data_IF_847229113689
#
_entry.id   IF_847229113689
#
_cell.length_a   1.000
_cell.length_b   1.000
_cell.length_c   1.000
_cell.angle_alpha   90.00
_cell.angle_beta   90.00
_cell.angle_gamma   90.00
#
_symmetry.space_group_name_H-M   'P 1'
#
loop_
_entity.id
_entity.type
_entity.pdbx_description
1 polymer ?
#
# COMPACT_ATOMS: atom_id res chain seq x y z
N UNK A 1 37.13 13.96 14.14
CA UNK A 1 35.64 13.50 13.90
C UNK A 1 34.81 13.15 15.75
N UNK A 2 34.00 13.93 16.43
CA UNK A 2 33.35 14.01 17.33
C UNK A 2 33.02 12.28 17.44
N UNK A 3 33.11 11.62 18.55
CA UNK A 3 32.48 10.64 19.48
C UNK A 3 31.14 10.16 18.74
N UNK A 4 30.85 9.10 18.07
CA UNK A 4 29.45 8.08 18.31
C UNK A 4 28.10 9.01 19.21
N UNK A 5 27.46 9.52 20.02
CA UNK A 5 26.60 9.90 20.92
C UNK A 5 25.25 9.07 20.23
N UNK A 6 25.06 7.89 20.63
CA UNK A 6 23.76 7.15 20.25
C UNK A 6 22.22 7.77 21.26
N UNK A 7 21.67 8.02 20.15
CA UNK A 7 19.94 8.75 21.02
C UNK A 7 19.45 7.36 21.91
N UNK A 8 19.30 8.08 23.48
CA UNK A 8 18.13 7.11 24.59
C UNK A 8 16.68 7.12 23.75
N UNK A 9 15.93 5.63 24.35
CA UNK A 9 14.25 5.36 23.77
C UNK A 9 13.43 6.74 24.13
N UNK A 10 13.79 6.73 25.15
CA UNK A 10 12.70 8.53 25.59
C UNK A 10 13.73 9.75 25.13
N UNK A 11 14.57 10.00 24.15
CA UNK A 11 15.23 11.67 23.58
C UNK A 11 13.85 11.39 22.22
N UNK A 12 13.79 12.47 21.94
CA UNK A 12 12.99 12.98 21.38
C UNK A 12 13.66 12.72 19.89
N UNK A 13 12.73 11.55 18.96
CA UNK A 13 13.27 11.22 17.21
C UNK A 13 12.72 12.40 16.49
N UNK A 14 11.41 12.99 16.82
CA UNK A 14 10.88 13.65 15.76
C UNK A 14 9.42 14.77 16.12
N UNK A 15 9.54 15.61 15.77
CA UNK A 15 8.13 16.41 16.02
C UNK A 15 7.18 16.83 14.49
N UNK A 16 6.19 16.20 14.67
CA UNK A 16 5.32 15.73 13.79
C UNK A 16 3.90 16.29 14.13
N UNK A 17 3.88 17.54 13.11
CA UNK A 17 2.68 18.78 12.97
C UNK A 17 1.19 18.06 12.59
N UNK A 18 0.45 18.43 13.55
CA UNK A 18 -1.20 18.13 13.15
C UNK A 18 -2.03 19.11 12.73
N UNK A 19 -3.19 19.52 12.23
CA UNK A 19 -3.94 20.64 12.33
C UNK A 19 -4.99 20.66 13.13
N UNK A 20 -5.34 19.55 13.61
CA UNK A 20 -6.28 19.64 14.58
C UNK A 20 -7.91 20.74 14.20
N UNK A 21 -8.87 20.36 15.20
CA UNK A 21 -9.94 20.81 14.94
C UNK A 21 -9.65 22.42 15.02
N UNK A 22 -8.72 22.78 15.68
CA UNK A 22 -8.50 24.42 16.17
C UNK A 22 -7.95 25.57 15.51
N UNK A 23 -7.72 25.00 14.08
CA UNK A 23 -6.65 25.33 12.87
C UNK A 23 -5.38 25.85 13.31
N UNK A 24 -4.73 26.21 14.36
CA UNK A 24 -2.97 26.16 15.07
C UNK A 24 -2.63 24.75 14.34
N UNK A 25 -2.07 24.42 13.87
CA UNK A 25 -0.72 23.12 13.97
C UNK A 25 -0.50 22.88 15.00
N UNK A 26 -0.64 21.78 15.97
CA UNK A 26 0.28 21.31 17.39
C UNK A 26 1.12 20.73 16.95
N UNK A 27 2.72 20.34 17.34
CA UNK A 27 3.65 19.17 17.27
C UNK A 27 3.51 18.19 18.01
N UNK A 28 3.40 17.09 17.57
CA UNK A 28 3.16 15.95 18.13
C UNK A 28 4.95 15.12 18.07
N UNK A 29 4.74 14.94 19.86
CA UNK A 29 6.46 14.79 19.68
C UNK A 29 6.70 13.32 20.00
N UNK A 30 7.16 12.99 19.17
CA UNK A 30 7.66 11.27 19.42
C UNK A 30 9.13 11.05 19.64
N UNK A 31 9.18 10.11 20.38
CA UNK A 31 10.24 9.40 21.17
C UNK A 31 11.23 8.53 20.03
N UNK A 32 12.27 7.97 20.29
CA UNK A 32 12.71 7.15 19.69
C UNK A 32 12.10 5.74 19.92
N UNK A 33 11.64 5.27 21.31
CA UNK A 33 11.08 4.29 21.68
C UNK A 33 9.60 4.37 20.95
N UNK A 34 8.88 5.72 20.72
CA UNK A 34 7.51 5.20 20.19
C UNK A 34 7.93 5.05 18.29
N UNK A 35 8.79 5.11 17.91
CA UNK A 35 9.11 4.61 16.48
C UNK A 35 9.54 2.95 16.76
N UNK A 36 10.10 2.88 17.64
CA UNK A 36 10.84 1.45 17.77
C UNK A 36 9.54 0.56 17.86
N UNK A 37 8.73 1.06 18.86
CA UNK A 37 7.51 0.51 19.35
C UNK A 37 6.66 0.03 17.79
N UNK A 38 6.44 1.18 17.58
CA UNK A 38 5.69 0.87 16.10
C UNK A 38 5.99 -0.11 14.82
N UNK A 39 7.46 0.21 14.89
CA UNK A 39 7.99 -1.11 13.84
C UNK A 39 8.10 -2.28 14.58
N UNK A 40 8.29 -2.48 15.76
CA UNK A 40 7.93 -3.87 16.69
C UNK A 40 6.46 -4.21 16.44
N UNK A 41 5.27 -3.68 16.23
CA UNK A 41 3.81 -4.10 16.44
C UNK A 41 3.90 -4.22 15.21
N UNK A 42 4.50 -3.43 13.96
CA UNK A 42 4.35 -3.97 12.58
C UNK A 42 5.03 -5.60 12.47
N UNK A 43 5.90 -6.04 13.18
CA UNK A 43 6.62 -7.18 12.91
C UNK A 43 5.42 -8.43 13.45
N UNK A 44 5.25 -8.31 14.78
CA UNK A 44 4.72 -8.99 14.87
C UNK A 44 2.96 -9.47 14.38
N UNK A 45 2.33 -8.21 13.96
CA UNK A 45 1.34 -8.47 12.65
C UNK A 45 1.75 -9.11 11.78
N UNK A 46 2.82 -8.77 11.34
CA UNK A 46 2.84 -9.38 10.03
C UNK A 46 3.00 -10.89 10.32
N UNK A 47 3.89 -10.77 11.10
CA UNK A 47 4.49 -12.29 11.53
C UNK A 47 3.34 -13.56 11.46
N UNK A 48 1.65 -13.28 11.37
CA UNK A 48 0.86 -13.79 11.82
C UNK A 48 0.32 -14.24 9.95
N UNK A 49 0.64 -13.39 9.16
CA UNK A 49 0.47 -14.12 7.76
C UNK A 49 1.61 -14.92 7.69
N UNK A 50 1.35 -15.95 6.06
CA UNK A 50 2.39 -16.67 5.72
C UNK A 50 2.99 -15.90 4.71
N UNK A 51 2.69 -14.67 4.17
CA UNK A 51 3.46 -13.96 3.27
C UNK A 51 4.79 -13.08 3.94
N UNK A 52 5.54 -13.65 3.70
CA UNK A 52 6.43 -12.59 4.97
C UNK A 52 7.41 -11.52 3.94
N UNK A 53 7.90 -10.51 5.13
CA UNK A 53 8.86 -9.53 4.44
C UNK A 53 10.19 -10.00 4.57
N UNK A 54 10.37 -9.80 3.40
CA UNK A 54 12.15 -10.11 2.84
C UNK A 54 13.43 -9.28 2.02
N UNK A 55 14.38 -9.22 2.14
CA UNK A 55 14.62 -8.25 1.93
C UNK A 55 15.22 -7.80 0.32
N UNK A 56 14.01 -8.44 -0.06
CA UNK A 56 13.31 -8.31 -1.75
C UNK A 56 12.45 -7.43 -1.94
N UNK A 57 12.12 -6.91 -0.91
CA UNK A 57 10.77 -6.41 -1.14
C UNK A 57 10.99 -4.93 -1.34
N UNK A 58 10.30 -4.17 -1.87
CA UNK A 58 10.39 -2.86 -2.71
C UNK A 58 9.07 -1.61 -2.34
N UNK A 59 9.06 -0.72 -1.58
CA UNK A 59 8.08 0.49 -0.98
C UNK A 59 8.66 1.26 -1.88
N UNK A 60 7.40 2.21 -2.70
CA UNK A 60 7.44 3.22 -3.47
C UNK A 60 6.82 4.42 -2.19
N UNK A 61 7.63 5.28 -2.00
CA UNK A 61 7.43 6.54 -1.34
C UNK A 61 7.17 7.21 -2.00
N UNK A 62 5.72 8.20 -1.94
CA UNK A 62 5.38 9.12 -2.53
C UNK A 62 4.47 10.16 -1.87
N UNK A 63 3.93 9.30 -0.28
CA UNK A 63 3.01 10.08 0.89
C UNK A 63 4.72 11.21 0.98
N UNK A 64 3.65 12.17 1.75
CA UNK A 64 4.85 13.17 2.74
C UNK A 64 5.22 12.69 3.49
N UNK A 65 6.51 12.16 3.85
CA UNK A 65 6.96 12.19 5.45
C UNK A 65 6.70 12.95 6.40
N UNK A 66 6.52 14.24 6.44
CA UNK A 66 5.49 14.88 7.69
C UNK A 66 4.39 14.16 7.95
N UNK A 67 3.96 13.53 7.37
CA UNK A 67 2.71 12.62 7.77
C UNK A 67 3.30 10.97 7.80
N UNK A 68 3.05 10.49 9.47
CA UNK A 68 3.60 9.21 10.69
C UNK A 68 2.97 8.08 9.64
N UNK A 69 2.01 7.66 8.90
CA UNK A 69 1.92 6.62 7.79
C UNK A 69 3.30 6.32 6.99
N UNK A 70 3.35 7.33 5.96
CA UNK A 70 5.04 6.74 4.96
C UNK A 70 5.88 6.56 5.49
N UNK A 71 6.41 7.36 7.07
CA UNK A 71 7.62 7.52 7.95
C UNK A 71 7.71 5.94 8.38
N UNK A 72 6.27 5.34 9.07
CA UNK A 72 6.50 4.47 9.63
C UNK A 72 6.34 3.35 8.65
N UNK A 73 6.13 3.11 7.79
CA UNK A 73 6.37 2.15 6.61
C UNK A 73 8.18 2.03 6.20
N UNK A 74 8.57 3.61 5.94
CA UNK A 74 10.34 3.36 5.26
C UNK A 74 10.52 3.01 6.71
N UNK A 75 10.51 3.25 7.87
CA UNK A 75 11.26 2.67 9.21
C UNK A 75 10.86 1.30 9.34
N UNK A 76 9.95 0.55 9.16
CA UNK A 76 9.58 -0.81 8.83
C UNK A 76 10.51 -1.42 7.80
N UNK A 77 10.89 -0.72 6.65
CA UNK A 77 11.49 -1.49 5.69
C UNK A 77 13.00 -1.04 5.70
N UNK A 78 13.40 -0.12 6.33
CA UNK A 78 14.94 -0.18 6.72
C UNK A 78 15.41 -1.50 7.81
N UNK A 79 13.84 -1.29 9.01
CA UNK A 79 14.61 -2.54 9.93
C UNK A 79 14.61 -4.00 9.24
N UNK A 80 14.03 -4.05 8.30
CA UNK A 80 14.11 -5.24 7.85
C UNK A 80 15.04 -5.55 6.26
N UNK A 81 16.16 -4.58 6.13
CA UNK A 81 17.07 -4.72 5.04
C UNK A 81 16.26 -4.68 3.72
N UNK A 82 14.81 -3.94 3.78
CA UNK A 82 14.08 -4.14 2.38
C UNK A 82 14.52 -2.67 1.56
N UNK A 83 14.08 -2.47 0.39
CA UNK A 83 14.38 -1.34 -0.31
C UNK A 83 13.29 -0.36 -0.46
N UNK A 84 13.11 1.14 -0.02
CA UNK A 84 12.82 2.64 -0.67
C UNK A 84 13.00 2.73 -1.59
N UNK A 85 12.49 2.88 -2.86
CA UNK A 85 12.40 3.82 -3.82
C UNK A 85 10.85 5.33 -4.08
N UNK A 86 11.82 6.28 -4.04
CA UNK A 86 11.32 7.33 -3.93
C UNK A 86 10.79 7.79 -5.15
N UNK A 87 9.67 8.37 -4.97
CA UNK A 87 8.87 9.09 -6.82
C UNK A 87 9.85 10.41 -6.86
N UNK A 88 9.41 10.42 -8.04
CA UNK A 88 9.64 11.59 -9.15
C UNK A 88 9.63 12.64 -8.62
N UNK A 89 8.58 13.14 -7.76
CA UNK A 89 7.67 14.37 -7.33
C UNK A 89 6.34 15.14 -7.79
N UNK A 90 6.32 14.17 -9.09
CA UNK A 90 5.16 14.42 -9.44
C UNK A 90 4.16 13.45 -9.64
N UNK A 91 2.80 13.81 -8.73
CA UNK A 91 1.73 12.51 -8.65
C UNK A 91 0.85 12.20 -9.87
N UNK A 92 1.09 13.20 -10.98
CA UNK A 92 0.58 12.97 -12.34
C UNK A 92 1.03 11.36 -12.88
N UNK A 93 2.82 11.71 -12.49
CA UNK A 93 3.65 10.39 -13.10
C UNK A 93 3.64 9.43 -12.08
N UNK A 94 3.12 9.12 -11.28
CA UNK A 94 3.41 8.03 -9.89
C UNK A 94 2.90 6.79 -10.68
N UNK A 95 2.31 6.61 -11.95
CA UNK A 95 2.50 4.94 -12.84
C UNK A 95 3.41 4.92 -13.00
N UNK A 96 4.14 6.06 -14.14
CA UNK A 96 5.41 5.13 -14.60
C UNK A 96 6.70 4.94 -13.50
N UNK A 97 6.52 5.63 -12.23
CA UNK A 97 7.07 4.91 -11.32
C UNK A 97 7.13 4.08 -10.64
N UNK A 98 5.61 3.06 -10.80
CA UNK A 98 5.08 1.96 -10.11
C UNK A 98 5.93 0.69 -11.28
N UNK A 99 5.31 1.31 -12.64
CA UNK A 99 5.83 0.21 -13.40
C UNK A 99 7.51 -0.02 -14.25
N UNK A 100 8.28 1.36 -13.33
CA UNK A 100 10.01 1.50 -13.25
C UNK A 100 10.43 0.65 -12.08
N UNK A 101 9.67 0.89 -10.80
CA UNK A 101 10.13 0.40 -9.43
C UNK A 101 9.58 -1.09 -9.38
N UNK A 102 8.35 -1.41 -10.30
CA UNK A 102 7.55 -2.69 -9.63
C UNK A 102 7.74 -2.92 -8.31
N UNK A 103 6.86 -2.20 -7.27
CA UNK A 103 6.97 -2.38 -6.10
C UNK A 103 6.09 -3.56 -5.51
N UNK A 104 6.11 -4.14 -4.35
CA UNK A 104 6.02 -5.34 -3.70
C UNK A 104 4.87 -4.68 -2.38
N UNK A 105 4.76 -3.59 -2.01
CA UNK A 105 4.03 -2.90 -1.44
C UNK A 105 3.10 -1.14 -1.72
N UNK A 106 2.58 -1.15 -1.57
CA UNK A 106 2.17 0.16 -2.00
C UNK A 106 0.91 0.74 -0.83
N UNK A 107 1.46 1.78 -0.10
CA UNK A 107 0.57 2.55 0.76
C UNK A 107 0.25 3.99 0.73
N UNK A 108 -0.98 4.62 0.75
CA UNK A 108 -1.94 5.52 0.36
C UNK A 108 -3.00 5.80 1.56
N UNK A 109 -3.41 7.28 0.17
CA UNK A 109 -4.84 7.80 1.45
C UNK A 109 -5.90 7.39 0.39
N UNK A 110 -7.26 7.19 1.31
CA UNK A 110 -8.31 6.79 0.19
C UNK A 110 -8.64 7.28 -1.41
N UNK A 111 -8.28 8.52 -1.77
CA UNK A 111 -8.22 9.26 -3.05
C UNK A 111 -7.48 8.63 -3.51
N UNK A 112 -5.95 7.96 -3.48
CA UNK A 112 -5.22 7.66 -4.74
C UNK A 112 -5.69 6.41 -4.66
N UNK A 113 -6.39 5.55 -4.33
CA UNK A 113 -6.80 4.19 -4.52
C UNK A 113 -8.57 4.32 -5.27
N UNK A 114 -8.81 5.70 -4.82
CA UNK A 114 -10.35 5.94 -5.77
C UNK A 114 -9.72 6.44 -7.05
N UNK A 115 -8.87 6.82 -7.31
CA UNK A 115 -8.40 6.85 -8.54
C UNK A 115 -7.79 6.08 -9.39
N UNK A 116 -7.57 5.24 -8.61
CA UNK A 116 -6.84 3.85 -9.55
C UNK A 116 -8.20 3.16 -9.44
N UNK A 117 -9.17 3.03 -8.98
CA UNK A 117 -10.40 1.88 -9.18
C UNK A 117 -11.53 2.98 -10.48
N UNK A 118 -11.59 4.34 -10.15
CA UNK A 118 -12.01 4.72 -11.88
C UNK A 118 -10.66 4.75 -13.03
N UNK A 119 -9.51 4.89 -13.03
CA UNK A 119 -8.94 4.34 -14.22
C UNK A 119 -9.00 3.21 -14.42
N UNK A 120 -8.96 2.37 -13.76
CA UNK A 120 -9.55 1.39 -14.37
C UNK A 120 -10.74 0.46 -14.67
N UNK A 121 -11.86 1.78 -14.57
CA UNK A 121 -13.11 1.39 -15.02
C UNK A 121 -13.14 2.16 -15.96
N UNK A 122 -12.60 3.08 -16.53
CA UNK A 122 -12.64 3.71 -17.58
C UNK A 122 -11.37 3.05 -18.69
N UNK A 123 -10.23 2.24 -18.28
CA UNK A 123 -9.92 1.72 -19.29
C UNK A 123 -10.56 0.18 -19.39
N UNK A 124 -11.80 -0.03 -18.95
CA UNK A 124 -13.00 -1.25 -19.01
C UNK A 124 -13.89 -0.78 -19.76
N UNK A 125 -14.41 0.53 -19.77
CA UNK A 125 -15.27 0.84 -20.80
C UNK A 125 -14.89 1.08 -22.13
N UNK A 126 -13.60 1.17 -22.46
CA UNK A 126 -13.11 1.86 -23.98
C UNK A 126 -12.71 -0.35 -24.41
N UNK A 127 -13.11 -1.02 -23.45
CA UNK A 127 -12.92 -2.54 -23.78
C UNK A 127 -14.53 -3.05 -25.11
N UNK A 128 -14.16 -3.78 -25.82
CA UNK A 128 -15.60 -4.41 -26.40
C UNK A 128 -16.81 -4.86 -25.48
N UNK A 129 -17.84 -4.85 -25.37
CA UNK A 129 -18.82 -5.28 -24.68
C UNK A 129 -18.56 -6.79 -24.01
N UNK A 130 -18.09 -7.91 -25.12
CA UNK A 130 -17.87 -8.93 -25.04
C UNK A 130 -16.86 -8.97 -23.90
N UNK A 131 -15.72 -7.91 -23.69
CA UNK A 131 -14.80 -8.04 -22.83
C UNK A 131 -15.10 -7.62 -21.41
N UNK A 132 -15.80 -7.07 -21.49
CA UNK A 132 -16.37 -6.32 -20.36
C UNK A 132 -17.27 -7.16 -19.38
N UNK A 133 -18.14 -7.68 -20.21
CA UNK A 133 -18.72 -8.66 -19.69
C UNK A 133 -17.97 -9.91 -18.95
N UNK A 134 -17.21 -10.56 -19.79
CA UNK A 134 -16.34 -11.74 -19.25
C UNK A 134 -15.23 -11.28 -17.85
N UNK A 135 -14.59 -9.90 -17.90
CA UNK A 135 -14.11 -9.51 -16.99
C UNK A 135 -15.50 -9.45 -15.67
N UNK A 136 -16.68 -8.99 -15.76
CA UNK A 136 -17.66 -8.69 -14.53
C UNK A 136 -17.91 -9.93 -14.02
N UNK A 137 -17.80 -10.94 -14.81
CA UNK A 137 -17.86 -12.58 -14.63
C UNK A 137 -16.60 -13.15 -13.79
N UNK A 138 -15.73 -12.95 -14.31
CA UNK A 138 -14.78 -12.88 -13.62
C UNK A 138 -14.45 -12.05 -12.06
N UNK A 139 -14.49 -11.00 -12.41
CA UNK A 139 -14.49 -10.40 -10.71
C UNK A 139 -15.89 -10.80 -10.10
N UNK A 140 -16.84 -11.13 -10.30
CA UNK A 140 -18.08 -12.17 -9.37
C UNK A 140 -17.63 -13.09 -9.42
N UNK A 141 -17.07 -13.86 -9.78
CA UNK A 141 -16.45 -15.32 -9.76
C UNK A 141 -15.72 -15.28 -8.18
N UNK A 142 -14.35 -14.52 -8.92
CA UNK A 142 -12.99 -14.23 -7.68
C UNK A 142 -14.06 -13.84 -6.66
N UNK A 143 -14.40 -12.78 -6.15
CA UNK A 143 -14.98 -12.11 -5.26
C UNK A 143 -15.74 -13.44 -4.62
N UNK A 144 -16.73 -14.23 -5.06
CA UNK A 144 -17.31 -15.41 -4.45
C UNK A 144 -16.52 -16.26 -3.71
N UNK A 145 -15.46 -16.54 -3.94
CA UNK A 145 -14.60 -17.50 -3.30
C UNK A 145 -13.74 -16.63 -2.43
N UNK A 146 -13.21 -15.27 -2.43
CA UNK A 146 -12.72 -14.70 -1.35
C UNK A 146 -13.73 -14.98 0.03
N UNK A 147 -14.82 -14.20 -0.46
CA UNK A 147 -16.54 -14.18 0.31
C UNK A 147 -16.61 -15.61 1.27
N UNK A 148 -15.97 -16.61 0.37
CA UNK A 148 -16.29 -18.36 0.93
C UNK A 148 -14.68 -18.25 2.03
N UNK A 149 -13.84 -17.41 1.86
CA UNK A 149 -12.62 -17.51 2.51
C UNK A 149 -11.23 -18.01 1.70
N UNK A 150 -11.33 -18.01 0.43
CA UNK A 150 -10.41 -18.81 -0.16
C UNK A 150 -8.97 -17.74 0.04
N UNK A 151 -8.57 -17.53 -0.02
CA UNK A 151 -6.92 -16.86 0.08
C UNK A 151 -6.72 -16.78 -1.52
N UNK A 152 -6.27 -15.14 -1.34
CA UNK A 152 -6.35 -14.11 -3.19
C UNK A 152 -5.51 -15.53 -4.13
N UNK A 153 -4.84 -16.54 -3.81
CA UNK A 153 -3.89 -16.83 -4.69
C UNK A 153 -4.32 -18.32 -5.51
N UNK A 154 -5.63 -18.20 -4.38
CA UNK A 154 -6.61 -19.47 -4.78
C UNK A 154 -7.83 -19.40 -5.10
N UNK A 155 -8.30 -17.90 -4.90
CA UNK A 155 -9.83 -17.90 -4.99
C UNK A 155 -9.78 -18.11 -6.82
N UNK A 156 -9.30 -17.60 -7.59
CA UNK A 156 -9.35 -17.82 -8.84
C UNK A 156 -8.18 -17.41 -10.03
N UNK A 157 -7.17 -18.79 -10.06
CA UNK A 157 -5.96 -18.34 -10.88
C UNK A 157 -6.43 -18.04 -12.69
N UNK A 158 -7.66 -18.67 -12.82
CA UNK A 158 -7.76 -18.60 -14.21
C UNK A 158 -8.02 -16.70 -14.65
N UNK A 159 -9.23 -16.37 -13.59
CA UNK A 159 -9.47 -14.99 -13.43
C UNK A 159 -7.87 -13.72 -13.63
N UNK A 160 -7.20 -14.27 -12.46
CA UNK A 160 -6.12 -13.83 -12.27
C UNK A 160 -4.98 -13.43 -13.70
N UNK A 161 -4.94 -14.53 -14.70
CA UNK A 161 -4.37 -15.07 -15.31
C UNK A 161 -4.67 -13.98 -16.72
N UNK A 162 -6.47 -14.06 -17.04
CA UNK A 162 -7.24 -14.02 -18.23
C UNK A 162 -7.61 -11.98 -17.83
N UNK A 163 -7.43 -11.76 -16.51
CA UNK A 163 -7.68 -10.57 -16.45
C UNK A 163 -7.35 -9.51 -15.52
N UNK A 164 -6.90 -9.85 -14.07
CA UNK A 164 -6.50 -9.50 -13.43
C UNK A 164 -4.84 -8.89 -13.19
N UNK A 165 -3.83 -10.09 -13.30
CA UNK A 165 -2.89 -9.70 -14.00
C UNK A 165 -2.34 -8.48 -14.73
N UNK A 166 -3.27 -7.75 -16.03
CA UNK A 166 -3.32 -6.59 -16.75
C UNK A 166 -3.27 -5.22 -15.43
N UNK A 167 -4.34 -5.59 -14.46
CA UNK A 167 -4.27 -3.94 -13.50
C UNK A 167 -3.73 -4.64 -12.91
N UNK A 168 -2.86 -5.72 -12.43
CA UNK A 168 -1.54 -5.90 -11.20
C UNK A 168 -0.37 -5.14 -12.19
N UNK A 169 -0.15 -5.35 -13.17
CA UNK A 169 0.87 -5.09 -14.34
C UNK A 169 0.66 -3.19 -14.40
N UNK A 170 -0.34 -2.73 -14.26
CA UNK A 170 -0.34 -1.31 -13.93
C UNK A 170 -0.16 -0.46 -12.68
N UNK A 171 0.32 -1.72 -11.55
CA UNK A 171 1.01 -1.55 -10.61
C UNK A 171 2.09 -1.70 -10.44
N UNK A 172 2.95 -1.80 -11.18
CA UNK A 172 4.49 -2.57 -11.31
C UNK A 172 4.03 -4.06 -11.72
N UNK A 173 2.97 -4.81 -11.26
CA UNK A 173 2.90 -6.45 -11.34
C UNK A 173 3.74 -6.67 -10.45
N UNK A 174 4.34 -6.59 -9.14
CA UNK A 174 4.66 -7.28 -7.78
C UNK A 174 3.90 -6.96 -6.79
N UNK A 175 3.20 -6.19 -6.97
CA UNK A 175 2.12 -6.09 -5.47
C UNK A 175 1.57 -6.94 -5.05
N UNK A 176 2.06 -7.15 -3.69
CA UNK A 176 1.20 -8.19 -2.71
C UNK A 176 0.73 -7.93 -1.53
N UNK A 177 0.75 -6.43 -1.01
CA UNK A 177 0.47 -5.94 -0.07
C UNK A 177 -0.04 -4.53 -0.35
N UNK A 178 -0.85 -3.83 0.18
CA UNK A 178 -1.85 -2.32 -0.18
C UNK A 178 -2.41 -2.44 1.11
N UNK A 179 -1.69 -0.95 1.70
CA UNK A 179 -2.20 -0.40 3.00
C UNK A 179 -2.92 0.99 2.34
N UNK A 180 -3.98 0.75 2.80
CA UNK A 180 -4.68 2.60 2.94
C UNK A 180 -5.17 2.94 4.51
N UNK A 181 -4.55 4.06 4.67
CA UNK A 181 -4.53 4.77 5.86
C UNK A 181 -5.12 6.22 5.73
N UNK A 182 -5.00 7.17 7.17
CA UNK A 182 -5.08 8.34 7.01
C UNK A 182 -6.85 8.69 7.31
N UNK A 183 -7.91 8.07 6.42
CA UNK A 183 -9.27 8.01 6.06
C UNK A 183 -9.58 6.49 5.88
N UNK A 184 -11.25 6.49 6.09
CA UNK A 184 -11.75 5.26 5.74
C UNK A 184 -11.91 4.45 4.14
N UNK A 185 -11.34 3.71 3.96
CA UNK A 185 -11.42 3.31 2.69
C UNK A 185 -13.00 2.76 2.16
N UNK A 186 -13.66 3.31 1.60
CA UNK A 186 -15.06 2.52 0.70
C UNK A 186 -15.03 0.89 0.86
N UNK A 187 -15.88 0.14 1.24
CA UNK A 187 -16.00 -1.28 0.85
C UNK A 187 -15.59 -1.71 -0.07
N UNK A 188 -16.24 -0.94 -1.47
CA UNK A 188 -16.52 -1.03 -3.14
C UNK A 188 -15.10 -0.75 -3.60
N UNK A 189 -14.66 -0.07 -3.04
CA UNK A 189 -12.59 0.38 -3.99
C UNK A 189 -11.92 -0.84 -3.26
N UNK A 190 -12.30 -1.17 -1.82
CA UNK A 190 -11.46 -2.30 -0.60
C UNK A 190 -11.77 -3.71 -1.68
N UNK A 191 -12.66 -3.82 -1.76
CA UNK A 191 -13.58 -5.22 -2.30
C UNK A 191 -12.56 -5.16 -3.62
N UNK A 192 -12.48 -3.77 -4.68
CA UNK A 192 -12.00 -4.28 -6.27
C UNK A 192 -10.61 -4.08 -6.29
N UNK A 193 -9.77 -3.47 -5.13
CA UNK A 193 -8.63 -3.17 -5.21
C UNK A 193 -8.38 -5.14 -4.75
N UNK A 194 -8.78 -5.56 -3.95
CA UNK A 194 -8.53 -6.88 -3.39
C UNK A 194 -8.72 -7.47 -4.41
N UNK A 195 -9.58 -7.90 -5.05
CA UNK A 195 -10.06 -8.71 -6.37
C UNK A 195 -8.98 -8.35 -7.23
N UNK A 196 -8.95 -6.93 -7.80
CA UNK A 196 -8.17 -6.66 -9.30
C UNK A 196 -6.72 -6.65 -9.00
N UNK A 197 -5.99 -6.64 -7.68
CA UNK A 197 -4.35 -6.19 -8.11
C UNK A 197 -3.78 -7.59 -7.88
N UNK A 198 -4.54 -8.79 -6.82
CA UNK A 198 -4.34 -9.96 -6.43
C UNK A 198 -3.34 -9.43 -5.44
N UNK A 199 -3.79 -8.95 -4.56
CA UNK A 199 -3.13 -8.42 -3.27
C UNK A 199 -3.75 -8.05 -2.32
N UNK A 200 -2.99 -8.55 -0.77
CA UNK A 200 -4.06 -8.26 0.30
C UNK A 200 -4.34 -6.71 0.64
N UNK A 201 -5.30 -6.22 1.14
CA UNK A 201 -5.41 -4.85 1.35
C UNK A 201 -6.23 -4.79 2.79
N UNK A 202 -4.98 -3.62 3.33
CA UNK A 202 -5.27 -3.59 5.02
C UNK A 202 -5.84 -1.77 4.91
N UNK A 203 -6.41 -1.32 6.06
CA UNK A 203 -6.87 -0.54 5.75
C UNK A 203 -6.85 -0.52 7.77
#
# INVERSE_FOLDING_TARGET
PSELSPPQPFDICTIMYTSGTSGDPKGVILTHENIAMIVRGADLFLAQFEDKMTVDDVYISFLPLAHILDRMIEEYFFHNGASVGYYHGDINALKDDLMELKPTLLAGVPRVYERVHEGVLKALEELSPLRRKVFDILYKYKLAWMNLGFKQKNASPLADLLAFRKVKARLGGRIRLIVSGGAPLSMEVEEFLRVTSCAFVLQ
#
